data_IF_567805445025
#
_entry.id   IF_567805445025
#
_cell.length_a   1.000
_cell.length_b   1.000
_cell.length_c   1.000
_cell.angle_alpha   90.00
_cell.angle_beta   90.00
_cell.angle_gamma   90.00
#
_symmetry.space_group_name_H-M   'P 1'
#
loop_
_entity.id
_entity.type
_entity.pdbx_description
1 polymer ?
#
# COMPACT_ATOMS: atom_id res chain seq x y z
N UNK A 1 -41.27 -38.60 55.32
CA UNK A 1 -39.75 -38.21 55.00
C UNK A 1 -40.19 -37.39 53.49
N UNK A 2 -39.79 -36.22 53.10
CA UNK A 2 -40.07 -35.80 52.31
C UNK A 2 -38.71 -35.13 52.03
N UNK A 3 -37.99 -36.19 50.54
CA UNK A 3 -36.51 -35.67 49.70
C UNK A 3 -37.07 -34.44 48.84
N UNK A 4 -36.39 -33.01 49.39
CA UNK A 4 -36.50 -32.26 48.05
C UNK A 4 -35.13 -32.71 47.45
N UNK A 5 -35.49 -32.82 46.36
CA UNK A 5 -34.36 -32.90 45.39
C UNK A 5 -34.00 -31.66 44.48
N UNK A 6 -33.47 -30.66 44.98
CA UNK A 6 -33.27 -29.64 44.61
C UNK A 6 -32.32 -29.85 43.26
N UNK A 7 -32.71 -29.28 42.11
CA UNK A 7 -32.91 -29.22 41.04
C UNK A 7 -31.62 -28.13 40.42
N UNK A 8 -30.00 -28.39 40.36
CA UNK A 8 -29.36 -27.35 40.11
C UNK A 8 -29.49 -26.94 38.65
N UNK A 9 -29.95 -26.49 37.90
CA UNK A 9 -29.57 -25.77 36.73
C UNK A 9 -28.27 -25.25 36.38
N UNK A 10 -27.39 -25.91 36.04
CA UNK A 10 -26.02 -25.11 35.44
C UNK A 10 -26.39 -24.39 33.92
N UNK A 11 -27.24 -23.17 33.91
CA UNK A 11 -26.40 -22.44 32.53
C UNK A 11 -25.26 -21.84 32.25
N UNK A 12 -24.70 -22.84 31.29
CA UNK A 12 -24.04 -22.45 30.34
C UNK A 12 -24.04 -22.00 29.76
N UNK A 13 -23.36 -20.50 29.89
CA UNK A 13 -23.46 -19.54 28.50
C UNK A 13 -22.27 -19.18 28.37
N UNK A 14 -22.85 -20.19 26.71
CA UNK A 14 -22.09 -19.96 25.49
C UNK A 14 -21.25 -18.69 25.50
N UNK A 15 -20.26 -18.17 26.09
CA UNK A 15 -19.48 -17.18 25.10
C UNK A 15 -19.01 -17.14 23.40
N UNK A 16 -20.63 -16.78 22.97
CA UNK A 16 -19.69 -16.97 21.32
C UNK A 16 -19.41 -15.57 21.34
N UNK A 17 -17.36 -15.91 21.26
CA UNK A 17 -16.90 -15.05 20.74
C UNK A 17 -16.87 -14.61 19.11
N UNK A 18 -17.40 -13.35 19.00
CA UNK A 18 -17.12 -13.08 17.48
C UNK A 18 -16.26 -12.72 16.94
N UNK A 19 -15.67 -13.82 16.63
CA UNK A 19 -14.17 -13.55 16.06
C UNK A 19 -14.13 -12.61 14.77
N UNK A 20 -13.77 -11.57 14.80
CA UNK A 20 -14.22 -10.10 13.67
C UNK A 20 -13.08 -11.06 12.83
N UNK A 21 -13.34 -11.64 11.46
CA UNK A 21 -12.62 -12.27 10.97
C UNK A 21 -12.27 -10.42 10.11
N UNK A 22 -10.99 -11.09 10.02
CA UNK A 22 -9.95 -9.75 9.46
C UNK A 22 -10.33 -9.63 7.88
N UNK A 23 -10.57 -8.45 7.11
CA UNK A 23 -11.19 -8.19 6.08
C UNK A 23 -9.61 -8.23 5.41
N UNK A 24 -9.59 -9.41 4.17
CA UNK A 24 -8.17 -10.01 3.33
C UNK A 24 -7.99 -8.78 2.77
N UNK A 25 -6.61 -8.27 2.84
CA UNK A 25 -6.17 -6.78 2.80
C UNK A 25 -5.55 -7.38 1.09
N UNK A 26 -5.92 -6.78 0.01
CA UNK A 26 -5.61 -7.02 -1.34
C UNK A 26 -4.27 -6.57 -1.84
N UNK A 27 -3.09 -6.92 -2.06
CA UNK A 27 -1.86 -6.45 -1.95
C UNK A 27 -1.70 -6.46 -3.41
N UNK A 28 -2.02 -6.02 -4.19
CA UNK A 28 -2.13 -6.02 -6.06
C UNK A 28 -1.71 -4.82 -6.70
N UNK A 29 -0.39 -4.66 -7.68
CA UNK A 29 -0.13 -3.90 -8.09
C UNK A 29 -0.31 -4.09 -9.58
N UNK A 30 -1.22 -3.51 -10.36
CA UNK A 30 -1.00 -3.93 -12.30
C UNK A 30 -0.97 -2.54 -13.03
N UNK A 31 -1.23 -1.43 -12.22
CA UNK A 31 -1.50 -0.38 -13.16
C UNK A 31 -1.04 0.86 -11.95
N UNK A 32 -0.48 2.02 -12.42
CA UNK A 32 -0.03 3.63 -11.50
C UNK A 32 -1.37 3.47 -10.53
N UNK A 33 -2.56 3.03 -10.79
CA UNK A 33 -3.55 3.90 -10.17
C UNK A 33 -3.77 2.57 -9.00
N UNK A 34 -3.45 1.12 -9.49
CA UNK A 34 -3.06 0.38 -8.15
C UNK A 34 -2.37 0.99 -6.68
N UNK A 35 -1.08 1.41 -7.48
CA UNK A 35 0.03 1.41 -7.08
C UNK A 35 -0.28 3.02 -6.42
N UNK A 36 -1.00 3.76 -6.31
CA UNK A 36 -1.23 5.26 -5.87
C UNK A 36 -2.39 5.16 -5.13
N UNK A 37 -3.59 4.08 -5.34
CA UNK A 37 -4.43 4.10 -3.64
C UNK A 37 -3.91 3.22 -3.00
N UNK A 38 -2.87 2.45 -2.87
CA UNK A 38 -2.10 1.73 -1.64
C UNK A 38 -0.72 2.74 -1.23
N UNK A 39 -0.58 3.71 -1.88
CA UNK A 39 0.73 4.55 -1.67
C UNK A 39 -0.24 5.74 -0.90
N UNK A 40 -1.50 6.37 -1.44
CA UNK A 40 -2.28 7.47 -0.87
C UNK A 40 -3.37 6.70 0.32
N UNK A 41 -3.15 5.19 0.86
CA UNK A 41 -4.12 5.10 1.49
C UNK A 41 -3.99 5.81 3.15
N UNK A 42 -5.21 6.26 3.27
CA UNK A 42 -5.69 6.77 4.73
C UNK A 42 -4.49 6.12 5.76
N UNK A 43 -4.01 6.76 6.44
CA UNK A 43 -3.32 6.44 7.70
C UNK A 43 -4.38 6.08 8.84
N UNK A 44 -5.29 6.36 8.95
CA UNK A 44 -6.17 6.07 9.60
C UNK A 44 -7.52 5.11 9.47
N UNK A 45 -7.49 4.59 7.87
CA UNK A 45 -8.29 3.71 7.65
C UNK A 45 -7.84 1.69 8.28
N UNK A 46 -8.22 0.99 8.26
CA UNK A 46 -7.83 -0.52 8.42
C UNK A 46 -7.12 -1.07 7.28
N UNK A 47 -6.01 -1.73 7.72
CA UNK A 47 -5.24 -2.01 6.93
C UNK A 47 -3.78 -1.00 5.83
N UNK A 48 -4.16 -0.07 6.55
CA UNK A 48 -3.49 1.49 5.76
C UNK A 48 -1.80 1.28 6.24
N UNK A 49 -1.25 0.57 6.88
CA UNK A 49 0.24 0.07 7.46
C UNK A 49 0.50 -0.77 6.29
N UNK A 50 -0.19 -2.03 6.06
CA UNK A 50 0.61 -2.57 5.21
C UNK A 50 0.25 -2.56 3.53
N UNK A 51 -1.29 -1.53 3.35
CA UNK A 51 -0.70 -0.95 1.82
C UNK A 51 0.11 0.38 1.61
N UNK A 52 0.10 0.80 2.88
CA UNK A 52 1.82 2.04 2.62
C UNK A 52 3.33 0.98 2.92
N UNK A 53 3.41 0.46 3.00
CA UNK A 53 4.48 -0.35 3.19
C UNK A 53 4.52 -1.13 2.11
N UNK A 54 3.88 -1.84 1.39
CA UNK A 54 3.73 -2.44 0.46
C UNK A 54 4.26 -1.45 -0.88
N UNK A 55 3.40 -0.27 -0.54
CA UNK A 55 3.88 0.69 -1.84
C UNK A 55 5.39 1.02 -1.78
N UNK A 56 5.71 1.31 -0.30
CA UNK A 56 6.86 1.70 -0.55
C UNK A 56 8.25 0.55 -0.78
N UNK A 57 7.72 -0.38 -0.06
CA UNK A 57 8.79 -2.14 -0.91
C UNK A 57 8.81 -1.72 -2.74
N UNK A 58 7.39 -2.15 -3.26
CA UNK A 58 7.43 -1.81 -4.41
C UNK A 58 8.06 -0.86 -5.07
N UNK A 59 8.08 0.26 -4.92
CA UNK A 59 8.51 1.96 -5.46
C UNK A 59 10.03 1.29 -5.35
N UNK A 60 10.74 1.11 -4.01
CA UNK A 60 12.22 0.85 -3.95
C UNK A 60 12.79 0.05 -4.71
N UNK A 61 12.08 -1.47 -4.45
CA UNK A 61 12.54 -2.33 -5.43
C UNK A 61 12.55 -2.44 -6.96
N UNK A 62 11.47 -1.49 -7.89
CA UNK A 62 11.58 -1.32 -9.28
C UNK A 62 12.77 -0.51 -9.39
N UNK A 63 12.46 0.61 -8.27
CA UNK A 63 13.92 1.89 -8.76
C UNK A 63 15.37 1.31 -8.77
N UNK A 64 15.50 0.28 -7.31
CA UNK A 64 16.91 -0.24 -7.01
C UNK A 64 17.07 -1.27 -8.40
N UNK A 65 16.13 -2.37 -8.87
CA UNK A 65 16.58 -2.39 -10.06
C UNK A 65 16.93 -2.14 -11.69
N UNK A 66 16.13 -0.38 -12.27
CA UNK A 66 16.26 0.18 -12.88
C UNK A 66 17.45 0.70 -12.53
N UNK A 67 17.92 1.33 -11.78
CA UNK A 67 19.22 1.92 -11.50
C UNK A 67 20.39 0.99 -11.95
N UNK A 68 20.14 -0.32 -11.46
CA UNK A 68 21.11 -1.39 -11.59
C UNK A 68 21.29 -1.94 -13.02
N UNK A 69 20.17 -1.47 -13.45
CA UNK A 69 20.33 -1.71 -14.99
C UNK A 69 20.22 -0.39 -16.67
N UNK A 70 20.56 0.51 -15.98
CA UNK A 70 20.68 1.54 -16.65
C UNK A 70 21.40 2.42 -16.32
N UNK A 71 22.90 1.67 -16.12
CA UNK A 71 24.04 2.75 -15.25
C UNK A 71 24.60 3.85 -15.98
N UNK A 72 24.78 3.91 -17.46
CA UNK A 72 25.31 5.14 -18.48
C UNK A 72 23.43 6.04 -18.74
N UNK A 73 22.55 5.61 -18.71
CA UNK A 73 21.63 6.11 -19.62
C UNK A 73 20.04 5.89 -18.60
N UNK A 74 20.57 6.32 -16.92
CA UNK A 74 19.37 6.72 -16.28
C UNK A 74 18.05 7.43 -16.61
N UNK A 75 17.37 6.54 -16.11
CA UNK A 75 15.79 7.17 -16.95
C UNK A 75 15.15 8.62 -16.08
N UNK A 76 15.68 8.90 -14.75
CA UNK A 76 15.65 9.95 -14.05
C UNK A 76 16.76 9.69 -12.86
N UNK A 77 16.90 11.20 -12.26
CA UNK A 77 18.37 11.07 -11.75
C UNK A 77 17.94 11.75 -10.20
N UNK A 78 18.15 11.33 -9.22
CA UNK A 78 17.53 12.62 -8.20
C UNK A 78 18.40 13.07 -7.58
N UNK A 79 18.06 14.29 -6.92
CA UNK A 79 18.87 15.67 -6.94
C UNK A 79 19.60 15.08 -5.33
N UNK A 80 20.64 15.90 -5.25
CA UNK A 80 21.82 15.90 -3.92
C UNK A 80 21.67 17.20 -2.99
N UNK A 81 20.97 16.76 -1.86
CA UNK A 81 20.15 15.50 -1.22
C UNK A 81 18.98 15.25 -2.13
N UNK A 82 18.73 13.76 -1.79
CA UNK A 82 17.44 13.15 -2.00
C UNK A 82 16.52 13.50 -1.61
N UNK A 83 14.94 13.63 -2.27
CA UNK A 83 13.81 13.58 -1.29
C UNK A 83 13.49 12.73 -0.76
N UNK A 84 12.99 12.75 0.35
CA UNK A 84 12.58 11.26 0.85
C UNK A 84 11.66 10.94 0.46
N UNK A 85 11.39 9.34 0.74
CA UNK A 85 10.86 8.50 -0.40
C UNK A 85 9.04 8.67 -0.14
N UNK A 86 8.87 9.09 1.04
CA UNK A 86 7.71 9.66 1.43
C UNK A 86 7.32 10.69 0.90
N UNK A 87 7.58 11.87 0.05
CA UNK A 87 7.50 13.17 -0.37
C UNK A 87 7.30 12.87 -1.69
N UNK A 88 8.32 12.36 -2.50
CA UNK A 88 8.26 11.93 -3.43
C UNK A 88 7.00 10.71 -3.82
N UNK A 89 6.53 9.60 -3.21
CA UNK A 89 5.18 9.20 -2.95
C UNK A 89 4.35 9.49 -3.01
N UNK A 90 4.16 10.52 -2.45
CA UNK A 90 2.35 11.73 -2.03
C UNK A 90 2.66 12.37 -3.70
N UNK A 91 3.67 12.62 -4.39
CA UNK A 91 3.77 13.45 -5.22
C UNK A 91 3.08 12.69 -6.66
N UNK A 92 3.70 11.34 -6.76
CA UNK A 92 3.49 10.29 -7.32
C UNK A 92 1.80 10.02 -7.39
N UNK A 93 1.24 10.27 -5.99
CA UNK A 93 0.03 10.26 -6.01
C UNK A 93 -0.93 11.01 -6.65
N UNK A 94 -0.44 12.26 -6.29
CA UNK A 94 -1.11 13.70 -6.82
C UNK A 94 -0.95 13.43 -8.30
N UNK A 95 0.01 13.03 -9.06
CA UNK A 95 0.40 13.38 -10.08
C UNK A 95 -0.60 12.01 -11.08
N UNK A 96 -0.51 10.87 -10.56
CA UNK A 96 -1.76 9.89 -10.60
C UNK A 96 -3.12 10.35 -10.93
N UNK A 97 -3.31 11.01 -10.08
CA UNK A 97 -4.50 11.53 -9.84
C UNK A 97 -5.18 12.64 -11.07
N UNK A 98 -4.17 13.27 -11.08
CA UNK A 98 -4.07 14.46 -12.16
C UNK A 98 -4.90 14.06 -13.33
N UNK A 99 -4.33 13.16 -13.86
CA UNK A 99 -4.83 12.66 -15.55
C UNK A 99 -5.26 11.29 -15.64
N UNK A 100 -6.56 10.89 -15.63
CA UNK A 100 -7.22 9.88 -16.18
C UNK A 100 -6.07 8.94 -17.10
N UNK A 101 -5.54 8.98 -17.78
CA UNK A 101 -4.58 8.67 -18.87
C UNK A 101 -3.35 7.64 -18.12
N UNK A 102 -2.55 8.67 -16.78
CA UNK A 102 -1.87 7.93 -15.65
C UNK A 102 -2.24 6.68 -15.27
N UNK A 103 -3.47 6.62 -14.61
CA UNK A 103 -3.87 5.99 -14.07
C UNK A 103 -3.75 4.25 -14.90
N UNK A 104 -4.17 4.61 -15.62
CA UNK A 104 -4.15 3.26 -16.54
C UNK A 104 -2.82 2.65 -17.02
N UNK A 105 -1.38 3.22 -17.20
CA UNK A 105 -0.29 2.93 -17.09
C UNK A 105 -0.07 1.61 -16.58
N UNK A 106 0.97 0.94 -17.12
CA UNK A 106 1.74 -0.07 -16.31
C UNK A 106 2.62 0.58 -15.13
N UNK A 107 2.63 -0.39 -13.71
CA UNK A 107 2.69 0.29 -12.08
C UNK A 107 4.34 0.84 -12.45
N UNK A 108 4.92 0.17 -13.00
CA UNK A 108 6.49 0.21 -13.36
C UNK A 108 6.54 1.53 -14.06
N UNK A 109 5.84 1.19 -15.18
CA UNK A 109 6.10 2.66 -16.23
C UNK A 109 5.79 3.89 -15.97
N UNK A 110 4.48 3.84 -14.90
CA UNK A 110 3.80 4.58 -14.50
C UNK A 110 4.65 5.81 -13.85
N UNK A 111 5.40 5.05 -12.67
CA UNK A 111 6.46 5.28 -11.68
C UNK A 111 7.34 5.79 -11.91
N UNK A 112 8.50 5.54 -13.69
CA UNK A 112 9.73 5.78 -14.49
C UNK A 112 8.53 6.73 -15.15
N UNK A 113 7.65 7.15 -15.56
CA UNK A 113 7.05 8.64 -16.38
C UNK A 113 6.92 9.54 -15.43
N UNK A 114 6.80 9.34 -14.19
CA UNK A 114 6.64 10.52 -13.11
C UNK A 114 8.06 10.76 -12.87
N UNK A 115 9.05 9.72 -12.14
CA UNK A 115 10.38 10.20 -11.83
C UNK A 115 11.41 10.70 -13.04
N UNK A 116 10.86 10.30 -14.23
CA UNK A 116 11.48 11.22 -15.46
C UNK A 116 10.92 12.73 -15.74
N UNK A 117 9.76 12.76 -15.39
CA UNK A 117 9.65 14.11 -15.38
C UNK A 117 10.02 15.10 -14.19
N UNK A 118 9.60 14.64 -12.90
CA UNK A 118 10.16 15.25 -11.75
C UNK A 118 11.66 15.30 -11.59
N UNK A 119 12.56 14.66 -11.76
CA UNK A 119 13.63 14.80 -11.67
C UNK A 119 14.60 13.95 -12.97
N UNK A 120 14.38 15.35 -13.90
CA UNK A 120 15.03 14.44 -15.60
C UNK A 120 16.34 14.99 -15.30
N UNK A 121 17.57 13.68 -15.76
CA UNK A 121 18.66 13.65 -15.92
C UNK A 121 19.22 15.08 -17.00
N UNK A 122 19.96 15.73 -16.45
CA UNK A 122 20.82 16.89 -17.25
C UNK A 122 21.67 16.59 -18.30
#
# INVERSE_FOLDING_TARGET
>A
MKTNLALIVLAAGLLTSSAWAAQPITLRVRTAGDLAELCGADPKSPGADAKINYCHGFAQGVVDLELQHTADKKPFCFPSPAPSRTATLTEFVGWVRALPEHRGLPATDGLFKFLGERFPCK
#
